data_IF_043891552083
#
_entry.id   IF_043891552083
#
_cell.length_a   1.000
_cell.length_b   1.000
_cell.length_c   1.000
_cell.angle_alpha   90.00
_cell.angle_beta   90.00
_cell.angle_gamma   90.00
#
_symmetry.space_group_name_H-M   'P 1'
#
loop_
_entity.id
_entity.type
_entity.pdbx_description
1 polymer ?
#
# COMPACT_ATOMS: atom_id res chain seq x y z
N UNK A 1 -10.67 -15.90 17.81
CA UNK A 1 -10.09 -15.15 16.17
C UNK A 1 -10.79 -15.58 15.43
N UNK A 2 -11.71 -16.98 15.31
CA UNK A 2 -12.46 -16.84 14.40
C UNK A 2 -13.75 -16.32 13.95
N UNK A 3 -14.24 -16.71 15.47
CA UNK A 3 -15.25 -15.35 15.78
C UNK A 3 -15.28 -13.83 15.32
N UNK A 4 -14.17 -13.34 15.88
CA UNK A 4 -13.88 -12.32 15.27
C UNK A 4 -13.74 -11.86 13.90
N UNK A 5 -13.14 -12.87 12.62
CA UNK A 5 -12.96 -12.57 11.63
C UNK A 5 -14.83 -12.70 11.04
N UNK A 6 -15.35 -13.57 11.35
CA UNK A 6 -16.58 -13.78 10.87
C UNK A 6 -17.63 -12.52 11.56
N UNK A 7 -17.37 -11.58 12.48
CA UNK A 7 -18.02 -10.49 12.62
C UNK A 7 -17.29 -9.19 11.54
N UNK A 8 -16.27 -9.59 11.35
CA UNK A 8 -15.71 -8.60 10.64
C UNK A 8 -16.37 -8.83 8.99
N UNK A 9 -16.17 -9.80 8.90
CA UNK A 9 -16.71 -10.55 7.62
C UNK A 9 -18.10 -9.90 7.25
N UNK A 10 -19.02 -10.11 7.99
CA UNK A 10 -20.92 -9.63 8.06
C UNK A 10 -20.55 -8.43 7.80
N UNK A 11 -20.25 -7.38 9.07
CA UNK A 11 -20.06 -6.21 9.07
C UNK A 11 -19.43 -5.04 7.56
N UNK A 12 -18.63 -6.23 7.09
CA UNK A 12 -18.24 -5.57 6.16
C UNK A 12 -18.55 -6.05 4.93
N UNK A 13 -20.03 -6.90 4.86
CA UNK A 13 -20.58 -7.64 3.88
C UNK A 13 -19.55 -7.99 2.60
N UNK A 14 -18.42 -8.85 3.30
CA UNK A 14 -17.57 -9.46 2.68
C UNK A 14 -18.10 -11.44 2.00
N UNK A 15 -18.44 -11.51 0.86
CA UNK A 15 -18.77 -12.05 0.25
C UNK A 15 -18.32 -13.57 0.46
N UNK A 16 -16.98 -13.67 1.26
CA UNK A 16 -15.68 -14.92 1.72
C UNK A 16 -14.95 -14.49 3.06
N UNK A 17 -14.48 -15.39 3.25
CA UNK A 17 -12.86 -14.99 4.49
C UNK A 17 -11.98 -14.85 3.21
N UNK A 18 -11.79 -15.53 2.00
CA UNK A 18 -10.90 -15.69 1.23
C UNK A 18 -10.49 -13.89 0.54
N UNK A 19 -11.86 -13.32 0.39
CA UNK A 19 -12.27 -12.20 -0.01
C UNK A 19 -11.38 -11.24 1.16
N UNK A 20 -12.01 -11.16 2.44
CA UNK A 20 -11.97 -10.16 3.72
C UNK A 20 -10.40 -10.42 3.55
N UNK A 21 -9.35 -11.63 3.60
CA UNK A 21 -7.80 -11.47 3.73
C UNK A 21 -7.21 -10.67 2.79
N UNK A 22 -7.99 -10.92 1.24
CA UNK A 22 -7.28 -9.84 0.20
C UNK A 22 -7.48 -8.37 0.10
N UNK A 23 -8.91 -7.89 1.02
CA UNK A 23 -8.66 -6.57 1.73
C UNK A 23 -8.19 -6.40 2.33
N UNK A 24 -7.76 -7.35 3.53
CA UNK A 24 -6.65 -7.38 4.61
C UNK A 24 -4.96 -6.72 3.88
N UNK A 25 -4.58 -7.81 3.43
CA UNK A 25 -3.22 -7.69 1.99
C UNK A 25 -3.49 -6.28 1.35
N UNK A 26 -4.27 -5.93 1.01
CA UNK A 26 -4.33 -4.58 -0.06
C UNK A 26 -3.99 -3.47 0.59
N UNK A 27 -4.97 -3.40 2.13
CA UNK A 27 -4.47 -2.80 2.61
C UNK A 27 -2.95 -1.98 3.49
N UNK A 28 -2.38 -3.94 3.87
CA UNK A 28 -1.33 -3.71 4.48
C UNK A 28 -0.20 -3.54 3.20
N UNK A 29 -0.16 -4.05 1.96
CA UNK A 29 0.62 -3.04 0.86
C UNK A 29 0.49 -1.70 0.33
N UNK A 30 -0.91 -1.39 0.90
CA UNK A 30 -0.98 0.01 0.64
C UNK A 30 -0.22 0.94 1.77
N UNK A 31 -0.36 0.02 3.26
CA UNK A 31 0.44 0.92 3.95
C UNK A 31 1.89 0.80 3.28
N UNK A 32 2.32 -0.19 3.17
CA UNK A 32 4.03 -0.21 3.34
C UNK A 32 4.23 0.27 1.75
N UNK A 33 3.20 0.80 0.72
CA UNK A 33 3.75 1.79 -0.54
C UNK A 33 3.76 3.01 -0.19
N UNK A 34 3.04 3.65 1.40
CA UNK A 34 2.76 4.92 2.31
C UNK A 34 4.07 5.31 2.54
N UNK A 35 4.51 4.17 3.31
CA UNK A 35 6.08 4.40 3.65
C UNK A 35 6.97 4.89 2.59
N UNK A 36 7.41 3.86 1.72
CA UNK A 36 8.26 3.25 0.39
C UNK A 36 8.08 5.39 -0.22
N UNK A 37 7.07 5.67 -0.10
CA UNK A 37 6.85 6.99 -1.00
C UNK A 37 7.12 8.00 0.28
N UNK A 38 7.04 7.91 1.20
CA UNK A 38 7.71 8.86 1.79
C UNK A 38 9.25 9.00 1.95
N UNK A 39 9.46 7.85 2.64
CA UNK A 39 11.31 7.68 2.21
C UNK A 39 11.63 8.67 0.77
N UNK A 40 11.14 7.92 -0.30
CA UNK A 40 11.46 8.27 -1.65
C UNK A 40 11.37 10.03 -1.15
N UNK A 41 10.03 10.72 -0.67
CA UNK A 41 10.32 12.25 -0.50
C UNK A 41 11.21 12.83 0.05
N UNK A 42 11.59 11.86 1.37
CA UNK A 42 12.87 12.65 2.10
C UNK A 42 13.73 12.59 1.26
N UNK A 43 14.43 11.38 0.31
CA UNK A 43 15.36 11.25 -0.61
C UNK A 43 15.51 12.51 -1.56
N UNK A 44 14.42 12.46 -2.39
CA UNK A 44 14.17 13.52 -3.09
C UNK A 44 14.80 15.35 -2.49
N UNK A 45 14.07 15.91 -1.36
CA UNK A 45 13.94 16.65 -0.71
C UNK A 45 15.78 16.79 0.12
N UNK A 46 16.23 15.35 0.44
CA UNK A 46 17.64 15.93 0.81
C UNK A 46 18.62 15.92 -0.37
N UNK A 47 18.10 16.10 -1.80
CA UNK A 47 18.94 16.21 -2.60
C UNK A 47 19.35 14.58 -3.80
N UNK A 48 19.43 13.90 -3.36
CA UNK A 48 19.79 12.86 -3.53
C UNK A 48 18.35 12.08 -4.68
N UNK A 49 18.26 12.90 -5.45
CA UNK A 49 17.08 12.53 -6.35
C UNK A 49 17.94 13.32 -7.75
N UNK A 50 17.14 12.76 -9.30
CA UNK A 50 18.00 12.75 -10.22
C UNK A 50 16.74 13.67 -10.93
N UNK A 51 17.34 14.95 -11.53
CA UNK A 51 16.49 15.88 -12.01
C UNK A 51 16.62 15.43 -13.74
N UNK A 52 15.27 15.27 -14.13
CA UNK A 52 15.39 14.46 -15.38
C UNK A 52 15.04 15.94 -16.41
N UNK A 53 15.45 16.08 -17.69
CA UNK A 53 15.59 17.07 -18.09
C UNK A 53 14.40 16.94 -19.69
N UNK A 54 13.98 15.63 -19.95
CA UNK A 54 12.94 14.74 -20.75
C UNK A 54 12.71 13.44 -19.74
N UNK A 55 11.88 12.94 -20.28
CA UNK A 55 11.40 11.10 -19.88
C UNK A 55 12.74 10.47 -20.83
N UNK A 56 13.77 10.69 -21.92
CA UNK A 56 14.33 10.47 -22.27
C UNK A 56 15.51 9.94 -21.33
N UNK A 57 15.96 10.83 -20.24
CA UNK A 57 17.17 10.68 -19.51
C UNK A 57 16.63 9.63 -18.47
N UNK A 58 15.29 8.82 -18.19
CA UNK A 58 14.80 8.02 -16.89
C UNK A 58 15.57 6.79 -17.61
N UNK A 59 16.25 6.56 -18.14
CA UNK A 59 16.70 5.00 -18.35
C UNK A 59 18.60 5.64 -17.86
#
# INVERSE_FOLDING_TARGET
MTEVVEENIKKGNFASKSEFFRMLLRLWMAGKLAEELEESRKELRGGNGKLLKSLKDLR
#
